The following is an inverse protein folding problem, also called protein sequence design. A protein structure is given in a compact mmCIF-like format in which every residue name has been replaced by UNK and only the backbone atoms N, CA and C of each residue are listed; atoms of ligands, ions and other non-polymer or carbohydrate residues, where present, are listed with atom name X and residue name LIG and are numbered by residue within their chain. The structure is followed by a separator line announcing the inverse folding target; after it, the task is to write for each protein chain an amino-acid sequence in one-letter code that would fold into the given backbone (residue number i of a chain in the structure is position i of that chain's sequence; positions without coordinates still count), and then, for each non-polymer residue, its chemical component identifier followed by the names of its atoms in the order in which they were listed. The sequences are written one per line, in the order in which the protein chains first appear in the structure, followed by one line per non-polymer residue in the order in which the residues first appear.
data_IF_220701410216
#
_entry.id   IF_220701410216
#
_cell.length_a   1.000
_cell.length_b   1.000
_cell.length_c   1.000
_cell.angle_alpha   90.00
_cell.angle_beta   90.00
_cell.angle_gamma   90.00
#
_symmetry.space_group_name_H-M   'P 1'
#
loop_
_entity.id
_entity.type
_entity.pdbx_description
1 polymer ?
#
# COMPACT_ATOMS: atom_id res chain seq x y z
N UNK A 1 1.52 20.30 -9.73
CA UNK A 1 2.41 19.17 -9.06
C UNK A 1 3.29 18.46 -9.85
N UNK A 2 4.01 18.25 -9.44
CA UNK A 2 5.54 17.57 -10.19
C UNK A 2 5.15 15.77 -10.28
N UNK A 3 4.86 15.68 -11.73
CA UNK A 3 3.91 14.53 -11.74
C UNK A 3 4.83 13.11 -11.09
N UNK A 4 5.45 12.91 -10.69
CA UNK A 4 6.56 11.98 -10.20
C UNK A 4 6.05 11.79 -8.41
N UNK A 5 5.45 12.94 -8.08
CA UNK A 5 4.82 12.99 -6.79
C UNK A 5 3.75 12.28 -6.51
N UNK A 6 2.77 12.42 -7.82
CA UNK A 6 1.76 11.87 -7.45
C UNK A 6 1.58 10.94 -8.33
N UNK A 7 2.37 10.26 -9.00
CA UNK A 7 3.08 8.77 -9.04
C UNK A 7 3.33 7.60 -8.05
N UNK A 8 4.24 8.36 -7.04
CA UNK A 8 4.49 7.74 -5.54
C UNK A 8 3.02 7.81 -4.36
N UNK A 9 2.42 9.24 -4.57
CA UNK A 9 1.28 8.59 -3.91
C UNK A 9 -0.04 7.49 -4.68
N UNK A 10 0.05 7.67 -5.64
CA UNK A 10 -0.71 6.46 -5.95
C UNK A 10 0.08 5.04 -5.89
N UNK A 11 1.24 4.82 -6.28
CA UNK A 11 1.70 3.73 -5.50
C UNK A 11 1.75 3.40 -4.46
N UNK A 12 1.84 3.93 -3.27
CA UNK A 12 1.53 3.88 -1.70
C UNK A 12 0.00 3.56 -1.44
N UNK A 13 -0.44 4.25 -1.85
CA UNK A 13 -2.12 3.89 -2.22
C UNK A 13 -2.05 2.55 -3.01
N UNK A 14 -1.81 2.02 -3.34
CA UNK A 14 -1.44 0.85 -4.31
C UNK A 14 -1.65 -0.30 -3.39
N UNK A 15 -0.32 0.08 -2.62
CA UNK A 15 0.19 -0.83 -1.32
C UNK A 15 -0.93 -0.88 -0.30
N UNK A 16 -2.36 0.00 0.06
CA UNK A 16 -3.06 0.21 0.99
C UNK A 16 -3.63 -1.29 1.70
N UNK A 17 -3.65 -2.32 0.83
CA UNK A 17 -4.43 -3.39 1.13
C UNK A 17 -3.30 -4.54 1.75
N UNK A 18 -1.70 -4.14 1.20
CA UNK A 18 -0.70 -5.05 2.54
C UNK A 18 -0.62 -4.59 2.94
N UNK A 19 -0.66 -3.06 3.72
CA UNK A 19 -0.23 -2.83 4.90
C UNK A 19 -1.45 -3.08 6.02
N UNK A 20 -2.62 -3.38 5.78
CA UNK A 20 -3.73 -3.82 6.22
C UNK A 20 -3.09 -5.34 6.75
N UNK A 21 -2.80 -5.95 6.20
CA UNK A 21 -2.05 -7.89 5.79
C UNK A 21 -1.44 -7.85 6.45
N UNK A 22 -0.21 -7.10 6.45
CA UNK A 22 1.03 -6.45 7.45
C UNK A 22 0.52 -6.08 8.99
N UNK A 23 -0.14 -5.27 9.11
CA UNK A 23 -0.48 -5.36 10.39
C UNK A 23 -1.58 -6.53 11.16
N UNK A 24 -2.13 -7.18 10.37
CA UNK A 24 -2.68 -8.65 11.26
C UNK A 24 -1.83 -9.56 11.65
N UNK A 25 -0.35 -9.60 10.31
CA UNK A 25 0.10 -10.69 11.00
C UNK A 25 1.52 -10.49 11.71
N UNK A 26 1.49 -9.25 11.74
CA UNK A 26 3.01 -8.47 12.73
C UNK A 26 2.69 -8.07 14.21
N UNK A 27 1.22 -7.65 14.17
CA UNK A 27 0.84 -7.19 15.80
C UNK A 27 0.87 -8.66 16.44
N UNK A 28 1.55 -7.99 17.95
CA UNK A 28 2.04 -9.04 18.81
C UNK A 28 1.93 -8.46 20.05
N UNK A 29 0.55 -9.22 21.01
CA UNK A 29 0.19 -8.61 21.83
C UNK A 29 1.21 -9.02 22.91
N UNK A 30 1.35 -8.34 24.23
CA UNK A 30 2.43 -8.82 25.68
C UNK A 30 1.70 -10.14 26.35
N UNK A 31 2.39 -10.76 26.17
CA UNK A 31 2.46 -12.52 26.92
C UNK A 31 2.26 -12.27 28.63
N UNK A 32 2.62 -11.19 29.25
CA UNK A 32 2.59 -10.70 30.65
C UNK A 32 1.23 -9.61 30.99
N UNK A 33 0.85 -9.67 32.77
CA UNK A 33 -0.21 -8.97 32.49
C UNK A 33 0.63 -7.37 32.17
N UNK A 34 -0.29 -6.81 31.43
CA UNK A 34 -0.17 -5.58 30.77
C UNK A 34 -0.43 -4.62 32.37
N UNK A 35 0.47 -3.68 32.85
CA UNK A 35 0.17 -2.83 33.66
C UNK A 35 -0.27 -1.36 32.93
N UNK A 36 -1.66 -1.00 33.13
CA UNK A 36 -1.51 0.51 31.92
C UNK A 36 -0.81 1.91 32.71
N UNK A 37 -0.57 1.45 33.85
CA UNK A 37 0.04 2.51 34.69
C UNK A 37 1.40 2.65 34.81
N UNK A 38 2.33 1.52 33.27
CA UNK A 38 3.23 1.49 34.13
C UNK A 38 4.08 2.08 32.53
N UNK A 39 4.97 3.21 32.83
CA UNK A 39 5.79 3.61 31.11
C UNK A 39 6.41 2.92 30.71
N UNK A 40 6.79 1.80 31.34
CA UNK A 40 7.46 1.03 31.00
C UNK A 40 7.03 -0.01 29.36
N UNK A 41 6.14 -0.74 30.12
CA UNK A 41 5.09 -1.40 29.53
C UNK A 41 4.40 -0.75 28.01
N UNK A 42 4.35 0.50 28.23
CA UNK A 42 3.64 0.92 26.94
C UNK A 42 4.90 0.80 25.92
N UNK A 43 6.27 1.19 26.36
CA UNK A 43 7.43 1.30 25.50
C UNK A 43 7.43 0.00 24.93
N UNK A 44 7.62 -1.22 25.67
CA UNK A 44 7.88 -2.28 25.30
C UNK A 44 6.86 -2.73 24.11
N UNK A 45 5.85 -2.15 24.39
CA UNK A 45 4.50 -2.34 23.59
C UNK A 45 5.07 -1.85 22.10
N UNK A 46 5.72 -0.79 21.78
CA UNK A 46 6.00 0.08 20.99
C UNK A 46 6.55 -0.60 20.21
N UNK A 47 7.84 -0.70 21.26
CA UNK A 47 9.49 -1.43 20.48
C UNK A 47 8.64 -2.97 19.78
N UNK A 48 8.02 -3.64 20.20
CA UNK A 48 6.96 -4.83 19.70
C UNK A 48 7.06 -4.50 18.89
N UNK A 49 6.00 -3.53 18.41
CA UNK A 49 4.95 -3.57 17.31
C UNK A 49 5.43 -2.24 16.49
N UNK A 50 6.60 -1.82 15.87
CA UNK A 50 7.37 -0.96 15.34
C UNK A 50 6.72 -1.36 14.10
N UNK A 51 6.70 -2.73 13.21
CA UNK A 51 6.90 -2.45 11.89
C UNK A 51 4.64 -2.72 12.32
N UNK A 52 3.87 -3.07 12.87
CA UNK A 52 2.46 -2.75 12.84
C UNK A 52 2.24 -1.21 12.86
N UNK A 53 3.06 -0.06 13.34
CA UNK A 53 2.79 0.93 13.56
C UNK A 53 3.35 1.78 12.44
N UNK A 54 4.32 1.18 11.90
CA UNK A 54 4.48 1.88 10.18
C UNK A 54 3.75 1.58 9.17
N UNK A 55 3.11 0.71 9.17
CA UNK A 55 2.37 0.16 8.44
C UNK A 55 0.71 0.86 8.60
N UNK A 56 0.79 1.33 10.13
CA UNK A 56 -0.38 2.39 10.43
C UNK A 56 -0.57 3.55 9.70
N UNK A 57 0.75 3.94 10.32
CA UNK A 57 0.94 5.21 9.81
C UNK A 57 1.05 5.49 8.17
N UNK A 58 1.62 4.48 7.13
CA UNK A 58 1.46 4.07 5.30
C UNK A 58 -0.30 4.03 5.54
N UNK A 59 -1.28 3.75 5.79
CA UNK A 59 -2.21 2.90 5.88
C UNK A 59 -3.37 4.49 5.82
N UNK A 60 -2.63 5.38 6.88
CA UNK A 60 -3.32 6.31 7.34
C UNK A 60 -3.28 7.63 5.84
N UNK A 61 -1.47 7.41 5.90
CA UNK A 61 -1.05 8.54 4.35
C UNK A 61 -1.99 7.79 3.03
N UNK A 62 -2.03 6.83 2.79
CA UNK A 62 -2.49 5.65 1.70
C UNK A 62 -4.01 6.23 1.75
N UNK A 63 -4.52 6.67 2.66
CA UNK A 63 -5.90 7.07 2.87
C UNK A 63 -5.68 8.75 2.45
N UNK A 64 -4.95 9.33 2.45
CA UNK A 64 -4.60 11.08 2.58
C UNK A 64 -4.51 11.36 1.22
N UNK A 65 -3.63 9.91 0.54
CA UNK A 65 -3.11 9.73 -1.18
C UNK A 65 -5.06 9.96 -1.85
N UNK A 66 -5.39 9.42 -1.55
CA UNK A 66 -6.67 8.60 -1.63
C UNK A 66 -7.60 10.00 -1.81
N UNK A 67 -7.64 10.36 -0.95
CA UNK A 67 -8.51 12.31 -1.09
C UNK A 67 -8.11 12.67 -2.02
N UNK A 68 -7.10 13.09 -2.02
CA UNK A 68 -5.92 14.39 -2.69
C UNK A 68 -6.08 13.72 -4.23
N UNK A 69 -6.07 12.54 -4.55
CA UNK A 69 -6.56 11.83 -5.80
C UNK A 69 -7.62 12.06 -6.57
N UNK A 70 -8.73 12.12 -5.61
CA UNK A 70 -10.27 12.05 -5.57
C UNK A 70 -10.02 13.58 -6.02
N UNK A 71 -9.48 14.30 -5.31
CA UNK A 71 -9.69 16.17 -5.38
C UNK A 71 -9.42 16.51 -6.84
N UNK A 72 -7.92 16.22 -7.10
CA UNK A 72 -7.38 16.08 -8.32
C UNK A 72 -8.01 15.89 -10.00
N UNK A 73 -8.55 14.75 -9.64
CA UNK A 73 -9.81 13.66 -10.63
C UNK A 73 -10.82 15.11 -10.87
N UNK A 74 -11.56 16.01 -9.98
CA UNK A 74 -12.50 16.83 -10.01
C UNK A 74 -12.44 18.05 -10.14
N UNK A 75 -11.11 17.65 -10.21
CA UNK A 75 -10.65 19.73 -10.99
C UNK A 75 -10.02 19.51 -12.42
N UNK A 76 -10.20 18.80 -13.10
CA UNK A 76 -9.56 18.21 -14.22
C UNK A 76 -10.82 19.16 -15.22
N UNK A 77 -10.21 20.04 -16.15
CA UNK A 77 -11.40 20.20 -16.96
C UNK A 77 -10.07 20.46 -18.68
N UNK A 78 -10.08 18.84 -19.48
CA UNK A 78 -9.32 18.72 -20.10
C UNK A 78 -9.77 18.97 -21.29
N UNK A 79 -9.37 19.76 -21.89
CA UNK A 79 -9.88 19.71 -23.42
C UNK A 79 -10.67 18.85 -24.43
N UNK A 80 -11.39 18.82 -24.84
CA UNK A 80 -12.87 17.79 -25.38
C UNK A 80 -11.97 17.29 -26.19
N UNK A 81 -11.67 15.90 -26.37
CA UNK A 81 -11.55 14.44 -27.10
C UNK A 81 -12.64 13.62 -27.30
N UNK A 82 -12.35 13.25 -28.37
CA UNK A 82 -13.10 12.43 -28.88
C UNK A 82 -12.53 10.83 -28.74
N UNK A 83 -12.93 9.84 -27.56
CA UNK A 83 -12.32 8.69 -27.54
C UNK A 83 -12.64 7.73 -29.00
N UNK A 84 -11.94 6.84 -29.79
CA UNK A 84 -12.10 6.34 -30.43
C UNK A 84 -12.47 5.07 -30.46
N UNK A 85 -11.39 4.49 -29.03
CA UNK A 85 -11.92 2.77 -29.06
C UNK A 85 -11.18 2.59 -27.42
N UNK A 86 -11.80 2.23 -26.87
CA UNK A 86 -11.57 2.03 -25.38
C UNK A 86 -11.52 0.23 -25.11
N UNK A 87 -10.56 -0.01 -24.41
CA UNK A 87 -10.09 -1.41 -24.11
C UNK A 87 -9.83 -1.34 -22.48
N UNK A 88 -10.45 -2.25 -22.26
CA UNK A 88 -10.71 -2.19 -20.37
C UNK A 88 -9.70 -3.13 -20.47
N UNK A 89 -8.57 -2.86 -19.31
CA UNK A 89 -7.69 -3.86 -18.35
C UNK A 89 -8.42 -4.53 -17.46
N UNK A 90 -8.66 -5.62 -17.73
CA UNK A 90 -9.29 -6.75 -16.45
C UNK A 90 -8.14 -6.65 -15.50
N UNK A 91 -8.74 -6.26 -14.50
CA UNK A 91 -7.80 -6.91 -13.52
C UNK A 91 -7.89 -8.31 -13.47
N UNK A 92 -6.66 -8.76 -13.92
CA UNK A 92 -6.47 -9.91 -13.54
C UNK A 92 -6.23 -10.61 -12.07
N UNK A 93 -6.88 -11.66 -11.64
CA UNK A 93 -6.58 -12.54 -10.49
C UNK A 93 -4.74 -12.51 -10.45
N UNK A 94 -4.50 -12.92 -11.05
CA UNK A 94 -2.52 -13.34 -11.67
C UNK A 94 -2.07 -11.61 -10.46
N UNK A 95 -2.68 -10.49 -11.14
CA UNK A 95 -1.96 -8.94 -10.61
C UNK A 95 -2.30 -9.24 -8.86
N UNK A 96 -3.39 -10.09 -8.46
CA UNK A 96 -3.70 -9.48 -7.42
C UNK A 96 -3.06 -10.97 -6.20
N UNK A 97 -2.52 -11.93 -7.45
CA UNK A 97 -1.94 -12.92 -6.63
C UNK A 97 -0.02 -12.72 -6.51
N UNK A 98 -0.18 -11.82 -7.15
CA UNK A 98 1.48 -11.26 -7.50
C UNK A 98 2.12 -10.53 -6.51
N UNK A 99 1.15 -9.50 -5.99
CA UNK A 99 1.20 -8.40 -5.86
C UNK A 99 0.41 -8.64 -3.59
N UNK A 100 0.09 -9.58 -3.17
CA UNK A 100 -0.72 -10.07 -1.78
C UNK A 100 -0.18 -10.99 -1.65
N UNK A 101 -0.72 -12.19 -2.23
CA UNK A 101 -0.71 -13.31 -1.64
C UNK A 101 0.63 -14.00 -1.81
N UNK A 102 1.52 -14.16 -3.45
CA UNK A 102 3.17 -14.23 -2.64
C UNK A 102 3.68 -13.59 -1.43
N UNK A 103 4.04 -12.56 -1.58
CA UNK A 103 4.84 -12.14 -0.55
C UNK A 103 3.98 -12.52 0.43
N UNK A 104 3.03 -12.00 1.01
CA UNK A 104 2.18 -13.15 2.08
C UNK A 104 2.69 -14.02 2.33
N UNK A 105 2.79 -15.61 1.64
CA UNK A 105 2.52 -16.88 2.04
C UNK A 105 4.69 -17.05 2.11
N UNK A 106 5.13 -16.13 1.01
CA UNK A 106 6.34 -16.54 1.28
C UNK A 106 7.27 -15.99 2.28
N UNK A 107 7.17 -14.83 2.53
CA UNK A 107 8.02 -14.18 3.52
C UNK A 107 7.65 -14.70 4.71
N UNK A 108 8.74 -14.92 5.81
CA UNK A 108 8.77 -15.34 6.95
C UNK A 108 8.87 -14.10 7.64
N UNK A 109 7.74 -13.42 8.40
CA UNK A 109 7.76 -11.92 9.06
C UNK A 109 8.15 -12.12 10.59
N UNK A 110 8.31 -13.34 11.14
CA UNK A 110 9.12 -13.24 12.34
C UNK A 110 11.06 -12.95 12.43
N UNK A 111 11.28 -13.59 11.11
CA UNK A 111 12.67 -12.96 10.72
C UNK A 111 12.59 -11.47 9.88
N UNK A 112 13.84 -11.06 10.93
CA UNK A 112 13.93 -9.24 10.71
C UNK A 112 14.99 -9.28 9.70
N UNK A 113 15.77 -10.34 9.40
CA UNK A 113 15.99 -10.26 7.71
C UNK A 113 15.64 -10.48 6.52
N UNK A 114 14.44 -11.71 6.45
CA UNK A 114 13.19 -11.14 5.72
C UNK A 114 12.60 -10.15 5.69
N UNK A 115 12.13 -9.16 7.02
CA UNK A 115 11.81 -7.94 6.81
C UNK A 115 12.23 -6.70 6.07
N UNK A 116 13.58 -7.33 6.04
CA UNK A 116 14.32 -6.33 5.61
C UNK A 116 14.46 -5.91 3.56
N UNK A 117 14.42 -7.80 3.53
CA UNK A 117 14.27 -7.99 2.27
C UNK A 117 13.03 -7.53 1.48
N UNK A 118 11.89 -7.49 2.45
CA UNK A 118 10.25 -6.95 1.84
C UNK A 118 10.25 -5.52 1.63
N UNK A 119 11.31 -5.00 2.57
CA UNK A 119 11.08 -3.30 2.53
C UNK A 119 11.75 -3.26 0.85
N UNK A 120 13.06 -3.22 1.02
CA UNK A 120 13.77 -3.83 -0.60
C UNK A 120 13.12 -3.50 -1.65
N UNK A 121 12.45 -4.81 -1.25
CA UNK A 121 11.40 -5.24 -2.49
C UNK A 121 10.62 -4.73 -3.48
N UNK A 122 9.62 -3.96 -1.60
CA UNK A 122 9.16 -2.92 -2.23
C UNK A 122 9.70 -1.64 -2.55
N UNK A 123 10.03 -1.34 -2.25
CA UNK A 123 11.38 -0.14 -2.91
C UNK A 123 11.40 -0.34 -4.40
N UNK A 124 12.13 -1.20 -4.60
CA UNK A 124 12.46 -1.79 -5.66
C UNK A 124 11.54 -1.81 -6.91
N UNK A 125 10.09 -2.61 -6.45
CA UNK A 125 8.86 -2.60 -7.25
C UNK A 125 8.22 -0.87 -7.24
N UNK A 126 8.18 -0.44 -6.20
CA UNK A 126 8.43 1.45 -6.70
C UNK A 126 8.99 1.88 -7.61
N UNK A 127 10.42 1.97 -7.46
CA UNK A 127 10.82 2.42 -8.69
C UNK A 127 10.36 1.80 -10.05
N UNK A 128 9.98 0.38 -10.35
CA UNK A 128 9.71 0.00 -11.33
C UNK A 128 8.11 0.78 -11.95
N UNK A 129 7.24 0.51 -10.49
CA UNK A 129 5.92 0.86 -11.28
C UNK A 129 5.86 2.19 -11.34
N UNK A 130 6.56 3.27 -10.95
CA UNK A 130 6.55 4.58 -10.56
C UNK A 130 6.98 4.81 -12.53
N UNK A 131 7.84 3.83 -12.96
CA UNK A 131 9.06 4.40 -14.57
C UNK A 131 7.67 3.45 -15.33
N UNK A 132 7.40 2.40 -15.37
CA UNK A 132 6.58 1.82 -16.12
C UNK A 132 4.92 2.28 -16.25
N UNK A 133 4.78 2.85 -15.06
CA UNK A 133 3.18 3.55 -14.67
C UNK A 133 2.21 2.23 -14.49
N UNK A 134 2.73 1.05 -14.08
CA UNK A 134 1.58 0.11 -14.03
C UNK A 134 1.14 0.12 -12.64
N UNK A 135 1.17 1.20 -11.44
CA UNK A 135 0.77 1.17 -10.27
C UNK A 135 -0.98 1.72 -10.19
N UNK A 136 -1.55 1.94 -11.54
CA UNK A 136 -2.53 1.95 -11.54
C UNK A 136 -3.43 0.14 -11.39
N UNK A 137 -3.08 -0.47 -12.26
CA UNK A 137 -3.34 -1.75 -12.29
C UNK A 137 -3.38 -2.61 -11.46
N UNK A 138 -3.54 -1.75 -9.93
CA UNK A 138 -3.47 -2.73 -8.52
C UNK A 138 -4.92 -3.18 -8.34
N UNK A 139 -5.23 -4.31 -7.54
CA UNK A 139 -6.49 -4.58 -6.92
C UNK A 139 -6.73 -3.62 -5.90
N UNK A 140 -5.88 -2.84 -5.33
CA UNK A 140 -6.35 -1.77 -4.22
C UNK A 140 -7.46 -0.49 -4.44
N UNK A 141 -6.86 -0.33 -5.96
CA UNK A 141 -7.84 0.62 -6.81
C UNK A 141 -8.71 -0.06 -6.94
N UNK A 142 -8.76 -1.25 -7.64
CA UNK A 142 -10.51 -1.80 -8.16
C UNK A 142 -11.50 -1.57 -7.22
N UNK A 143 -10.54 -2.28 -5.97
CA UNK A 143 -11.54 -2.23 -4.61
C UNK A 143 -12.01 -1.13 -4.29
N UNK A 144 -11.33 0.23 -4.39
CA UNK A 144 -11.63 1.71 -4.13
C UNK A 144 -12.83 2.32 -5.49
N UNK A 145 -13.07 1.06 -5.98
CA UNK A 145 -13.65 1.32 -7.52
C UNK A 145 -13.65 2.32 -8.46
N UNK A 146 -11.76 2.15 -9.28
CA UNK A 146 -11.42 2.16 -9.85
C UNK A 146 -11.23 1.22 -11.16
N UNK A 147 -11.89 2.03 -12.33
CA UNK A 147 -11.35 1.00 -14.01
C UNK A 147 -9.90 1.68 -13.93
N UNK A 148 -9.75 0.69 -14.88
CA UNK A 148 -8.91 1.42 -15.84
C UNK A 148 -9.03 0.79 -17.32
N UNK A 149 -8.89 1.76 -18.26
CA UNK A 149 -9.25 2.13 -19.57
C UNK A 149 -7.64 2.55 -20.56
N UNK A 150 -8.00 1.81 -21.97
CA UNK A 150 -6.88 2.00 -22.71
C UNK A 150 -7.14 2.84 -23.64
#
# INVERSE_FOLDING_TARGET
MNNNFRKINLYILSLGLLFVFLIIITIKFPNECFDIKDFGDWKDILLLNIIPIICLIMLFYSFFAYKKFEFDLKGTTDIPFSVTKIESINYEHLTFLATYIIPLISFDFESFRQMIVLGLLLVVMGVIYIKTDLFYANPSLALLGFYIYI
#
